data_IF_979142017003
#
_entry.id   IF_979142017003
#
_cell.length_a   1.000
_cell.length_b   1.000
_cell.length_c   1.000
_cell.angle_alpha   90.00
_cell.angle_beta   90.00
_cell.angle_gamma   90.00
#
_symmetry.space_group_name_H-M   'P 1'
#
loop_
_entity.id
_entity.type
_entity.pdbx_description
1 polymer ?
#
# COMPACT_ATOMS: atom_id res chain seq x y z
N UNK A 1 10.73 -2.08 -13.31
CA UNK A 1 9.98 -0.93 -13.89
C UNK A 1 9.17 -0.46 -13.07
N UNK A 2 9.12 1.04 -12.14
CA UNK A 2 8.31 1.54 -11.97
C UNK A 2 7.31 2.36 -12.69
N UNK A 3 6.04 2.26 -12.01
CA UNK A 3 4.56 2.72 -12.35
C UNK A 3 4.04 3.88 -11.40
N UNK A 4 5.12 4.65 -11.42
CA UNK A 4 4.56 6.07 -10.49
C UNK A 4 3.18 6.42 -11.16
N UNK A 5 2.09 7.00 -10.54
CA UNK A 5 1.32 7.39 -11.11
C UNK A 5 0.85 8.63 -9.96
N UNK A 6 -0.50 9.35 -10.41
CA UNK A 6 -1.06 10.32 -9.62
C UNK A 6 -1.60 10.30 -8.56
N UNK A 7 -1.68 8.88 -8.30
CA UNK A 7 -3.20 8.52 -7.24
C UNK A 7 -2.41 9.13 -6.20
N UNK A 8 -3.11 9.64 -4.81
CA UNK A 8 -2.79 10.31 -3.50
C UNK A 8 -3.11 8.82 -2.73
N UNK A 9 -2.07 8.97 -1.83
CA UNK A 9 -1.70 7.80 -0.37
C UNK A 9 -2.72 8.64 0.57
N UNK A 10 -3.40 8.74 0.60
CA UNK A 10 -5.11 8.79 1.45
C UNK A 10 -4.77 7.54 2.65
N UNK A 11 -5.83 7.76 3.53
CA UNK A 11 -6.03 6.45 4.79
C UNK A 11 -6.95 5.14 3.55
N UNK A 12 -6.27 4.29 4.15
CA UNK A 12 -6.67 2.88 3.28
C UNK A 12 -5.92 2.71 1.66
N UNK A 13 -5.06 3.90 1.64
CA UNK A 13 -4.39 3.61 0.11
C UNK A 13 -3.73 2.20 0.19
N UNK A 14 -3.81 1.75 -0.88
CA UNK A 14 -3.22 0.59 -0.89
C UNK A 14 -1.72 0.18 -2.23
N UNK A 15 -0.35 0.38 -1.94
CA UNK A 15 0.85 0.84 -2.83
C UNK A 15 1.75 -0.08 -2.67
N UNK A 16 2.27 0.09 -3.69
CA UNK A 16 3.90 -0.66 -3.73
C UNK A 16 5.01 -0.37 -2.77
N UNK A 17 5.71 -1.44 -2.39
CA UNK A 17 6.94 -0.88 -0.87
C UNK A 17 8.05 -1.29 -2.41
N UNK A 18 9.07 -0.23 -1.95
CA UNK A 18 10.10 -0.38 -3.18
C UNK A 18 11.55 0.36 -1.77
N UNK A 19 12.81 -0.41 -2.22
CA UNK A 19 14.33 0.05 -1.52
C UNK A 19 14.22 1.75 -2.19
N UNK A 20 15.45 1.95 -2.24
CA UNK A 20 16.44 3.25 -2.78
C UNK A 20 15.51 3.32 -4.69
N UNK A 21 16.08 2.06 -5.69
CA UNK A 21 16.24 1.77 -6.46
C UNK A 21 14.50 1.93 -7.20
N UNK A 22 14.05 2.93 -7.60
CA UNK A 22 12.75 3.19 -8.31
C UNK A 22 12.21 1.51 -9.09
N UNK A 23 12.89 0.75 -9.45
CA UNK A 23 12.34 -0.60 -9.82
C UNK A 23 12.61 -1.52 -9.11
N UNK A 24 13.08 -1.98 -7.76
CA UNK A 24 13.22 -2.64 -6.84
C UNK A 24 11.90 -3.16 -6.28
N UNK A 25 10.29 -2.22 -6.70
CA UNK A 25 9.16 -2.78 -6.26
C UNK A 25 9.04 -4.37 -6.67
N UNK A 26 8.72 -5.90 -5.35
CA UNK A 26 8.69 -6.69 -5.39
C UNK A 26 7.21 -7.24 -5.16
N UNK A 27 6.96 -7.81 -3.87
CA UNK A 27 5.79 -8.68 -3.86
C UNK A 27 5.45 -8.08 -2.79
N UNK A 28 6.16 -6.84 -1.70
CA UNK A 28 5.74 -6.07 -0.90
C UNK A 28 4.82 -5.03 -0.84
N UNK A 29 4.05 -4.71 -0.01
CA UNK A 29 2.99 -3.77 -0.11
C UNK A 29 2.69 -3.27 1.11
N UNK A 30 1.88 -2.00 1.04
CA UNK A 30 1.94 -1.02 2.20
C UNK A 30 0.18 -0.77 1.91
N UNK A 31 -0.42 -0.65 3.40
CA UNK A 31 -1.66 0.27 3.61
C UNK A 31 -1.54 1.40 4.38
N UNK A 32 -1.85 2.94 3.39
CA UNK A 32 -1.95 3.48 4.50
C UNK A 32 -2.63 3.88 5.66
N UNK A 33 -2.00 4.18 6.96
CA UNK A 33 -2.78 4.34 8.19
C UNK A 33 -3.58 5.57 8.14
N UNK A 34 -3.18 6.75 7.49
CA UNK A 34 -3.42 7.83 7.33
C UNK A 34 -2.80 8.83 6.32
N UNK A 35 -3.55 9.74 6.16
CA UNK A 35 -2.52 10.64 4.86
C UNK A 35 -1.15 10.67 4.62
N UNK A 36 -0.64 9.99 3.75
CA UNK A 36 0.79 10.33 3.39
C UNK A 36 1.27 10.92 1.74
N UNK A 37 0.90 12.20 1.93
CA UNK A 37 0.97 13.17 0.75
C UNK A 37 2.84 13.21 0.44
N UNK A 38 3.28 13.45 1.34
CA UNK A 38 4.48 12.76 1.21
C UNK A 38 5.23 11.78 -0.03
N UNK A 39 4.44 10.88 -0.17
CA UNK A 39 4.42 9.52 -0.93
C UNK A 39 4.12 9.98 -2.61
N UNK A 40 3.05 11.24 -2.70
CA UNK A 40 2.64 11.10 -3.82
C UNK A 40 3.31 11.10 -5.04
N UNK A 41 3.17 10.79 -6.09
CA UNK A 41 3.69 10.68 -7.62
C UNK A 41 5.61 9.90 -7.68
N UNK A 42 5.49 9.45 -6.34
CA UNK A 42 7.14 8.77 -5.80
C UNK A 42 6.75 7.26 -5.95
N UNK A 43 5.69 6.45 -5.78
CA UNK A 43 5.07 5.34 -5.42
C UNK A 43 4.06 4.79 -6.27
N UNK A 44 3.89 3.72 -6.78
CA UNK A 44 2.93 3.13 -7.14
C UNK A 44 1.66 2.70 -6.61
N UNK A 45 0.24 3.09 -7.09
CA UNK A 45 -0.81 3.09 -5.54
C UNK A 45 -1.86 2.29 -7.07
N UNK A 46 -1.83 1.23 -6.16
CA UNK A 46 -3.19 0.16 -7.01
C UNK A 46 -4.09 -0.71 -6.64
N UNK A 47 -4.79 0.05 -5.10
CA UNK A 47 -5.77 -0.01 -5.00
C UNK A 47 -6.17 0.64 -3.55
N UNK A 48 -7.53 0.45 -2.94
CA UNK A 48 -7.53 1.09 -1.81
C UNK A 48 -8.58 0.40 -1.31
N UNK A 49 -8.36 0.31 0.24
CA UNK A 49 -9.34 -0.27 0.88
C UNK A 49 -10.76 -0.11 1.21
N UNK A 50 -11.81 -0.69 0.09
CA UNK A 50 -12.88 -0.77 0.34
C UNK A 50 -13.90 -1.02 1.71
N UNK A 51 -13.47 -2.11 2.12
CA UNK A 51 -14.16 -2.54 3.37
C UNK A 51 -13.24 -2.76 4.72
N UNK A 52 -13.55 -2.73 5.72
CA UNK A 52 -12.57 -3.35 6.96
C UNK A 52 -11.56 -2.64 7.51
N UNK A 53 -11.36 -1.17 7.16
CA UNK A 53 -10.94 -0.69 7.74
C UNK A 53 -10.83 -0.24 9.11
N UNK A 54 -11.37 -1.01 9.80
CA UNK A 54 -11.20 -0.56 11.14
C UNK A 54 -10.34 -1.86 11.53
N UNK A 55 -10.15 -3.22 10.84
CA UNK A 55 -9.22 -4.60 10.73
C UNK A 55 -8.06 -4.07 10.25
N UNK A 56 -7.74 -3.04 9.68
CA UNK A 56 -7.01 -2.37 9.46
C UNK A 56 -5.90 -1.78 9.98
N UNK A 57 -6.62 -0.30 11.31
CA UNK A 57 -5.98 0.10 11.95
C UNK A 57 -5.98 -0.51 13.03
N UNK A 58 -6.18 -2.08 13.27
CA UNK A 58 -5.80 -3.16 14.11
C UNK A 58 -4.62 -4.01 14.23
N UNK A 59 -3.81 -3.84 13.03
CA UNK A 59 -2.77 -4.56 12.69
C UNK A 59 -1.70 -4.64 13.64
N UNK A 60 -0.81 -5.40 13.92
CA UNK A 60 0.21 -4.95 14.44
C UNK A 60 1.23 -6.06 14.26
N UNK A 61 3.05 -5.55 14.85
CA UNK A 61 4.15 -6.36 14.33
C UNK A 61 3.79 -7.88 14.72
N UNK A 62 3.82 -8.94 13.47
CA UNK A 62 3.44 -9.93 13.99
C UNK A 62 2.29 -10.83 13.11
N UNK A 63 1.59 -10.05 12.92
CA UNK A 63 0.08 -10.24 12.37
C UNK A 63 0.55 -11.49 11.08
N UNK A 64 -0.40 -12.23 10.88
CA UNK A 64 -0.12 -12.97 9.32
C UNK A 64 -1.24 -12.94 8.50
N UNK A 65 -0.80 -12.55 7.52
CA UNK A 65 -2.19 -12.91 6.31
C UNK A 65 -2.20 -14.24 5.59
N UNK A 66 -3.61 -14.85 6.62
CA UNK A 66 -3.98 -16.20 5.63
C UNK A 66 -3.96 -16.75 4.72
N UNK A 67 -4.59 -15.94 3.94
CA UNK A 67 -5.01 -15.56 2.38
C UNK A 67 -4.90 -14.64 2.02
N UNK A 68 -4.77 -14.38 0.33
CA UNK A 68 -4.54 -13.19 -0.19
C UNK A 68 -5.48 -14.07 -1.54
N UNK A 69 -6.57 -13.60 -1.96
CA UNK A 69 -6.91 -14.46 -3.47
C UNK A 69 -7.74 -12.70 -4.55
N UNK A 70 -7.35 -13.17 -5.27
CA UNK A 70 -8.26 -12.65 -6.63
C UNK A 70 -9.57 -13.24 -7.07
N UNK A 71 -10.57 -12.46 -7.53
CA UNK A 71 -11.29 -13.16 -8.10
C UNK A 71 -11.44 -13.24 -9.58
#
# INVERSE_FOLDING_TARGET
KAEFNSHPHLKGTVAMARAADPDSAGSQFYICLDTASFLDGKYTVFGQVAEGQDVVDKIRRGDKMLKVYIK
#
